data_IF_677709789296
#
_entry.id   IF_677709789296
#
_cell.length_a   1.000
_cell.length_b   1.000
_cell.length_c   1.000
_cell.angle_alpha   90.00
_cell.angle_beta   90.00
_cell.angle_gamma   90.00
#
_symmetry.space_group_name_H-M   'P 1'
#
loop_
_entity.id
_entity.type
_entity.pdbx_description
1 polymer ?
#
# COMPACT_ATOMS: atom_id res chain seq x y z
N UNK A 1 20.27 41.36 -48.03
CA UNK A 1 19.40 41.29 -46.88
C UNK A 1 17.95 40.49 -47.54
N UNK A 2 17.99 39.80 -48.56
CA UNK A 2 16.83 39.18 -48.76
C UNK A 2 17.17 37.36 -48.20
N UNK A 3 18.36 36.86 -47.84
CA UNK A 3 18.32 35.51 -47.27
C UNK A 3 18.16 35.27 -46.20
N UNK A 4 18.35 36.68 -45.15
CA UNK A 4 17.95 36.62 -43.56
C UNK A 4 16.22 36.71 -43.34
N UNK A 5 15.67 37.30 -44.50
CA UNK A 5 14.13 37.46 -44.71
C UNK A 5 13.55 36.02 -44.84
N UNK A 6 14.11 35.39 -45.69
CA UNK A 6 13.30 33.92 -45.98
C UNK A 6 13.71 32.83 -45.20
N UNK A 7 14.90 33.03 -44.20
CA UNK A 7 14.88 31.80 -42.79
C UNK A 7 13.87 32.14 -41.75
N UNK A 8 13.93 33.20 -41.21
CA UNK A 8 12.79 34.16 -40.04
C UNK A 8 11.67 33.74 -40.47
N UNK A 9 11.04 33.85 -41.77
CA UNK A 9 9.37 33.31 -42.24
C UNK A 9 9.41 31.94 -42.23
N UNK A 10 10.26 30.95 -42.33
CA UNK A 10 10.32 29.75 -42.14
C UNK A 10 10.63 29.25 -40.49
N UNK A 11 11.16 29.62 -39.99
CA UNK A 11 11.24 29.39 -38.81
C UNK A 11 10.20 29.89 -37.72
N UNK A 12 8.94 31.10 -38.66
CA UNK A 12 8.05 31.26 -38.02
C UNK A 12 6.77 30.63 -38.06
N UNK A 13 6.71 29.52 -39.38
CA UNK A 13 5.90 28.76 -39.67
C UNK A 13 5.77 27.57 -39.01
N UNK A 14 7.15 27.29 -38.96
CA UNK A 14 7.21 25.82 -37.93
C UNK A 14 7.00 26.18 -36.29
N UNK A 15 6.93 27.12 -35.95
CA UNK A 15 6.72 27.22 -34.72
C UNK A 15 5.19 27.45 -34.43
N UNK A 16 4.32 28.04 -35.11
CA UNK A 16 2.60 28.09 -35.51
C UNK A 16 2.06 26.39 -35.83
N UNK A 17 3.52 25.58 -36.46
CA UNK A 17 2.69 24.21 -36.87
C UNK A 17 2.61 23.12 -35.29
N UNK A 18 3.62 23.79 -34.26
CA UNK A 18 4.03 22.96 -33.42
C UNK A 18 2.66 23.64 -31.95
N UNK A 19 2.29 24.92 -32.29
CA UNK A 19 1.06 25.26 -31.37
C UNK A 19 0.42 24.71 -31.57
N UNK A 20 -0.33 24.26 -32.65
CA UNK A 20 -1.90 24.03 -33.43
C UNK A 20 -1.90 22.50 -33.47
N UNK A 21 -1.03 21.49 -32.30
CA UNK A 21 -0.96 19.94 -31.84
C UNK A 21 -1.18 20.30 -30.28
N UNK A 22 -1.49 21.12 -29.86
CA UNK A 22 -1.55 21.33 -28.36
C UNK A 22 -3.36 22.03 -27.83
N UNK A 23 -3.56 22.25 -28.84
CA UNK A 23 -5.67 22.61 -28.85
C UNK A 23 -6.29 22.10 -29.87
N UNK A 24 -7.17 21.19 -29.67
CA UNK A 24 -7.66 19.29 -30.21
C UNK A 24 -8.06 19.12 -29.17
N UNK A 25 -9.11 19.19 -27.97
CA UNK A 25 -10.13 18.53 -27.26
C UNK A 25 -10.38 19.14 -26.18
N UNK A 26 -11.20 20.17 -26.36
CA UNK A 26 -12.17 20.75 -25.31
C UNK A 26 -13.24 21.41 -26.14
N UNK A 27 -14.12 20.37 -25.62
CA UNK A 27 -15.74 20.95 -25.87
C UNK A 27 -16.43 19.46 -26.42
N UNK A 28 -16.66 18.69 -25.70
CA UNK A 28 -18.48 17.96 -25.46
C UNK A 28 -18.90 19.08 -24.41
N UNK A 29 -19.99 19.79 -23.97
CA UNK A 29 -20.41 19.84 -23.33
C UNK A 29 -21.89 18.88 -23.40
N UNK A 30 -21.75 17.93 -22.88
CA UNK A 30 -22.72 17.06 -22.24
C UNK A 30 -22.64 17.05 -20.67
N UNK A 31 -23.51 18.60 -20.35
CA UNK A 31 -24.00 18.29 -18.96
C UNK A 31 -25.06 17.76 -18.74
N UNK A 32 -24.52 16.11 -18.34
CA UNK A 32 -25.20 15.34 -17.89
C UNK A 32 -25.84 15.39 -16.69
N UNK A 33 -26.72 16.30 -16.49
CA UNK A 33 -27.35 16.09 -14.60
C UNK A 33 -27.55 14.94 -14.33
N UNK A 34 -26.09 14.43 -13.17
CA UNK A 34 -26.42 13.26 -13.17
C UNK A 34 -27.43 13.23 -11.27
N UNK A 35 -28.42 12.70 -12.51
CA UNK A 35 -29.93 12.33 -11.32
C UNK A 35 -28.97 10.96 -10.83
N UNK A 36 -29.00 11.02 -9.28
CA UNK A 36 -28.18 10.10 -8.64
C UNK A 36 -29.55 8.64 -8.57
N UNK A 37 -28.53 7.84 -9.13
CA UNK A 37 -29.01 6.74 -9.21
C UNK A 37 -27.74 5.37 -9.82
N UNK A 38 -26.69 5.46 -10.03
CA UNK A 38 -25.99 4.93 -10.43
C UNK A 38 -25.72 3.49 -9.31
N UNK A 39 -26.29 2.32 -10.00
CA UNK A 39 -25.90 1.08 -9.30
C UNK A 39 -24.52 1.37 -9.99
N UNK A 40 -23.72 1.12 -8.93
CA UNK A 40 -22.27 0.86 -8.64
C UNK A 40 -21.98 -0.57 -9.51
N UNK A 41 -21.55 -1.03 -10.80
CA UNK A 41 -21.33 -2.16 -10.71
C UNK A 41 -20.04 -2.55 -10.27
N UNK A 42 -19.76 -3.28 -9.69
CA UNK A 42 -19.46 -4.04 -8.31
C UNK A 42 -18.57 -5.23 -9.40
N UNK A 43 -17.55 -4.67 -10.34
CA UNK A 43 -16.35 -5.46 -11.32
C UNK A 43 -16.08 -6.12 -9.69
N UNK A 44 -16.22 -7.55 -9.95
CA UNK A 44 -15.95 -8.70 -9.40
C UNK A 44 -14.46 -9.26 -9.46
N UNK A 45 -13.49 -8.38 -9.44
CA UNK A 45 -12.25 -9.32 -9.09
C UNK A 45 -12.67 -10.52 -8.56
N UNK A 46 -12.63 -11.84 -9.39
CA UNK A 46 -12.68 -13.05 -8.49
C UNK A 46 -11.62 -14.18 -9.08
N UNK A 47 -10.60 -13.88 -8.03
CA UNK A 47 -9.72 -15.16 -8.46
C UNK A 47 -10.28 -16.27 -7.22
N UNK A 48 -10.00 -17.26 -8.01
CA UNK A 48 -11.11 -19.00 -7.66
C UNK A 48 -10.23 -19.52 -6.57
N UNK A 49 -10.04 -19.00 -5.41
CA UNK A 49 -9.29 -19.82 -4.38
C UNK A 49 -9.90 -21.08 -3.92
N UNK A 50 -9.22 -22.03 -3.67
CA UNK A 50 -9.66 -23.16 -2.83
C UNK A 50 -9.04 -24.36 -2.42
N UNK A 51 -9.02 -25.12 -1.73
CA UNK A 51 -8.15 -26.05 -0.86
C UNK A 51 -6.27 -26.36 -1.65
N UNK A 52 -6.75 -26.41 -2.63
CA UNK A 52 -5.60 -26.90 -3.27
C UNK A 52 -4.27 -25.83 -3.79
N UNK A 53 -5.07 -24.58 -4.05
CA UNK A 53 -4.01 -23.16 -4.03
C UNK A 53 -3.76 -22.29 -2.95
N UNK A 54 -4.64 -22.26 -2.42
CA UNK A 54 -4.60 -21.41 -0.98
C UNK A 54 -3.59 -21.15 -0.36
N UNK A 55 -2.36 -22.14 -0.52
CA UNK A 55 -1.24 -22.01 0.42
C UNK A 55 -0.04 -21.49 -0.56
N UNK A 56 -0.04 -20.15 -0.60
CA UNK A 56 0.29 -19.05 -1.21
C UNK A 56 1.21 -18.31 -0.71
N UNK A 57 1.76 -18.83 0.53
CA UNK A 57 3.22 -18.70 1.14
C UNK A 57 4.46 -18.82 1.61
N UNK A 58 5.56 -19.04 1.09
CA UNK A 58 6.78 -19.50 1.30
C UNK A 58 7.00 -18.56 2.91
N UNK A 59 7.43 -19.02 3.58
CA UNK A 59 7.07 -18.21 5.20
C UNK A 59 8.93 -18.82 6.32
N UNK A 60 9.67 -17.64 5.98
CA UNK A 60 10.75 -18.38 6.53
C UNK A 60 10.96 -18.28 8.40
N UNK A 61 11.92 -18.72 8.32
CA UNK A 61 12.20 -19.22 9.89
C UNK A 61 12.02 -17.67 10.65
N UNK A 62 11.29 -17.47 11.84
CA UNK A 62 11.39 -16.41 12.97
C UNK A 62 12.91 -16.45 13.46
N UNK A 63 13.47 -14.89 13.25
CA UNK A 63 14.68 -14.29 13.40
C UNK A 63 14.39 -13.55 14.57
N UNK A 64 15.65 -13.46 15.69
CA UNK A 64 15.34 -12.50 16.46
C UNK A 64 15.92 -10.93 16.34
N UNK A 65 15.60 -10.21 16.55
CA UNK A 65 15.98 -8.70 16.37
C UNK A 65 16.47 -8.08 17.77
N UNK A 66 17.48 -8.15 17.75
CA UNK A 66 18.72 -8.14 19.13
C UNK A 66 19.10 -6.55 19.08
N UNK A 67 18.28 -5.05 19.56
CA UNK A 67 18.90 -3.81 19.76
C UNK A 67 20.04 -3.88 21.09
N UNK A 68 19.98 -4.85 21.87
CA UNK A 68 20.70 -4.60 22.97
C UNK A 68 21.11 -5.94 23.76
N UNK A 69 22.83 -6.32 23.62
CA UNK A 69 22.98 -7.91 24.27
C UNK A 69 22.65 -8.28 25.17
N UNK A 70 21.38 -8.18 25.75
CA UNK A 70 20.66 -9.09 26.87
C UNK A 70 20.16 -10.29 26.68
N UNK A 71 20.44 -11.35 27.55
CA UNK A 71 20.17 -12.72 26.89
C UNK A 71 19.32 -12.89 27.83
N UNK A 72 18.19 -12.39 28.69
CA UNK A 72 17.17 -12.49 29.57
C UNK A 72 16.26 -13.17 28.79
N UNK A 73 16.01 -12.26 27.39
CA UNK A 73 13.96 -12.11 26.72
C UNK A 73 14.14 -12.64 25.71
N UNK A 74 13.28 -13.27 24.98
CA UNK A 74 12.90 -13.10 23.70
C UNK A 74 12.37 -11.79 23.22
N UNK A 75 13.67 -11.30 22.20
CA UNK A 75 13.70 -10.19 21.47
C UNK A 75 12.18 -10.34 20.20
N UNK A 76 11.97 -8.87 19.99
CA UNK A 76 11.15 -8.97 19.10
C UNK A 76 11.56 -10.26 17.42
N UNK A 77 10.86 -10.41 16.77
CA UNK A 77 11.04 -11.85 15.74
C UNK A 77 10.48 -10.76 14.57
N UNK A 78 11.60 -10.86 13.53
CA UNK A 78 11.19 -10.27 12.34
C UNK A 78 10.75 -11.84 11.61
N UNK A 79 10.17 -12.33 10.65
CA UNK A 79 10.09 -13.45 9.87
C UNK A 79 9.32 -13.07 8.32
N UNK A 80 10.48 -13.74 7.29
CA UNK A 80 10.24 -13.31 5.73
C UNK A 80 9.33 -14.08 5.58
N UNK A 81 8.52 -13.58 4.81
CA UNK A 81 7.18 -13.93 4.00
C UNK A 81 7.01 -13.62 2.82
N UNK A 82 7.36 -14.64 1.74
CA UNK A 82 7.12 -14.71 -0.01
C UNK A 82 5.70 -14.80 -0.25
N UNK A 83 5.06 -14.45 -1.33
CA UNK A 83 3.96 -14.62 -2.31
C UNK A 83 4.63 -15.39 -3.16
N UNK A 84 4.17 -16.83 -3.24
CA UNK A 84 4.68 -17.96 -4.48
C UNK A 84 3.42 -18.05 -5.42
N UNK A 85 2.72 -17.31 -5.22
CA UNK A 85 1.30 -17.36 -5.94
C UNK A 85 1.68 -16.70 -7.31
N UNK A 86 0.47 -16.68 -8.42
CA UNK A 86 0.34 -15.96 -9.80
C UNK A 86 -0.60 -14.71 -9.75
N UNK A 87 -0.83 -14.51 -8.30
CA UNK A 87 -2.02 -13.29 -8.36
C UNK A 87 -1.41 -12.38 -6.62
N UNK A 88 -1.99 -11.18 -6.70
CA UNK A 88 -1.37 -10.49 -5.39
C UNK A 88 -2.20 -10.49 -4.46
N UNK A 89 -1.89 -10.70 -3.34
CA UNK A 89 -2.34 -11.17 -2.15
C UNK A 89 -2.61 -9.65 -0.86
N UNK A 90 -3.04 -9.03 -0.12
CA UNK A 90 -3.11 -8.13 0.77
C UNK A 90 -3.69 -8.73 1.77
N UNK A 91 -3.15 -7.96 2.81
CA UNK A 91 -3.74 -8.09 5.01
C UNK A 91 -2.79 -9.42 5.28
N UNK A 92 -1.33 -9.76 5.14
CA UNK A 92 -1.07 -10.92 5.46
C UNK A 92 -0.88 -10.49 6.85
N UNK A 93 -1.36 -11.60 7.80
CA UNK A 93 -1.39 -12.04 8.73
C UNK A 93 -0.57 -13.33 9.25
N UNK A 94 0.51 -13.21 9.87
CA UNK A 94 1.24 -14.34 10.60
C UNK A 94 0.73 -14.59 11.83
N UNK A 95 0.14 -16.01 12.60
CA UNK A 95 -0.14 -16.06 13.98
C UNK A 95 1.07 -17.15 14.53
N UNK A 96 1.65 -16.56 15.61
CA UNK A 96 2.81 -17.11 16.29
C UNK A 96 2.31 -18.58 17.43
N UNK A 97 2.75 -19.30 17.75
CA UNK A 97 3.04 -20.21 18.69
C UNK A 97 4.08 -19.56 19.95
N UNK A 98 3.88 -19.21 21.14
CA UNK A 98 5.13 -18.71 21.64
C UNK A 98 5.45 -20.19 22.93
N UNK A 99 6.53 -20.32 23.21
CA UNK A 99 7.14 -21.36 24.04
C UNK A 99 8.07 -20.78 25.10
N UNK A 100 8.19 -21.09 26.17
CA UNK A 100 8.67 -21.03 27.61
C UNK A 100 10.42 -21.68 27.05
N UNK A 101 10.97 -21.76 28.14
CA UNK A 101 12.13 -22.65 27.77
C UNK A 101 12.22 -24.16 27.82
N UNK A 102 11.24 -24.65 28.93
CA UNK A 102 10.61 -25.99 28.99
C UNK A 102 9.86 -26.74 27.74
N UNK A 103 9.84 -25.66 26.76
CA UNK A 103 8.79 -26.09 25.66
C UNK A 103 7.26 -26.11 25.96
N UNK A 104 6.87 -25.21 27.10
CA UNK A 104 5.46 -25.10 27.21
C UNK A 104 5.17 -24.22 26.44
N UNK A 105 3.70 -24.35 26.20
CA UNK A 105 3.32 -23.54 25.41
C UNK A 105 2.64 -21.76 25.75
N UNK A 106 2.66 -21.06 25.82
CA UNK A 106 2.51 -19.81 26.14
C UNK A 106 1.48 -19.52 25.90
N UNK A 107 1.54 -18.41 24.87
CA UNK A 107 0.69 -17.30 23.95
C UNK A 107 0.38 -17.39 23.01
N UNK A 108 -0.85 -16.99 22.37
CA UNK A 108 -0.58 -16.79 20.39
C UNK A 108 -0.45 -15.29 20.51
N UNK A 109 0.58 -14.77 19.47
CA UNK A 109 0.85 -13.48 19.21
C UNK A 109 0.52 -13.44 17.52
N UNK A 110 0.31 -11.91 16.95
CA UNK A 110 0.14 -11.65 15.51
C UNK A 110 0.56 -10.83 15.36
N UNK A 111 1.28 -10.84 14.01
CA UNK A 111 1.69 -9.94 13.03
C UNK A 111 1.23 -9.78 11.80
N UNK A 112 0.42 -8.82 11.63
CA UNK A 112 -0.11 -8.24 10.20
C UNK A 112 0.55 -7.17 9.48
N UNK A 113 1.38 -7.38 7.75
CA UNK A 113 1.18 -6.61 7.45
C UNK A 113 -0.53 -5.82 6.43
N UNK A 114 -0.24 -5.10 6.04
CA UNK A 114 -1.01 -4.57 4.85
C UNK A 114 -0.52 -3.90 3.87
N UNK A 115 0.64 -4.30 3.10
CA UNK A 115 1.67 -4.28 1.82
C UNK A 115 0.93 -5.34 1.03
N UNK A 116 0.31 -4.95 0.33
CA UNK A 116 0.19 -5.86 -0.97
C UNK A 116 1.61 -6.84 -1.50
N UNK A 117 1.06 -7.66 -1.37
CA UNK A 117 2.80 -8.73 -2.15
C UNK A 117 2.40 -9.54 -3.58
N UNK A 118 2.81 -8.43 -4.42
CA UNK A 118 2.75 -9.18 -6.03
C UNK A 118 3.37 -10.62 -6.06
N UNK A 119 3.08 -11.43 -7.21
CA UNK A 119 4.03 -12.87 -7.24
C UNK A 119 5.61 -12.34 -6.89
N UNK A 120 6.09 -13.19 -6.06
CA UNK A 120 7.22 -13.25 -5.65
C UNK A 120 8.31 -12.15 -4.92
N UNK A 121 7.51 -10.96 -4.84
CA UNK A 121 7.62 -10.11 -3.84
C UNK A 121 7.51 -11.13 -1.95
N UNK A 122 8.95 -9.69 -1.24
CA UNK A 122 8.47 -10.29 0.07
C UNK A 122 8.16 -9.31 1.11
N UNK A 123 8.03 -9.70 2.38
CA UNK A 123 7.84 -8.96 3.18
C UNK A 123 8.50 -9.27 4.86
N UNK A 124 8.97 -8.72 5.09
CA UNK A 124 9.48 -8.97 6.80
C UNK A 124 8.37 -8.68 7.74
N UNK A 125 7.27 -9.61 8.13
CA UNK A 125 6.63 -9.64 9.45
C UNK A 125 7.43 -9.41 11.02
N UNK A 126 7.19 -8.48 11.73
CA UNK A 126 7.77 -8.27 12.86
C UNK A 126 6.83 -8.82 13.81
N UNK A 127 7.43 -9.51 15.00
CA UNK A 127 6.05 -9.79 15.80
C UNK A 127 6.90 -9.40 17.63
N UNK A 128 6.20 -9.16 18.00
CA UNK A 128 6.45 -8.67 19.65
C UNK A 128 6.00 -9.61 20.49
N UNK A 129 7.06 -10.43 20.96
CA UNK A 129 6.75 -11.51 21.99
C UNK A 129 6.97 -11.04 23.42
N UNK A 130 5.97 -12.12 24.21
CA UNK A 130 5.90 -11.89 25.88
C UNK A 130 7.52 -12.54 26.30
N UNK A 131 8.09 -11.02 27.07
CA UNK A 131 9.05 -11.05 28.14
C UNK A 131 9.90 -12.80 28.74
N UNK A 132 9.00 -13.32 28.87
CA UNK A 132 9.20 -15.07 29.09
C UNK A 132 9.43 -16.18 27.59
N UNK A 133 8.55 -15.55 26.80
CA UNK A 133 9.08 -16.50 25.48
C UNK A 133 10.40 -16.82 25.61
N UNK A 134 10.97 -17.99 25.36
CA UNK A 134 12.22 -18.48 24.37
C UNK A 134 12.55 -19.14 22.98
N UNK A 135 11.27 -19.43 22.70
CA UNK A 135 11.03 -19.63 21.33
C UNK A 135 9.92 -19.34 20.91
N UNK A 136 9.43 -18.97 19.61
CA UNK A 136 8.21 -18.70 18.94
C UNK A 136 8.52 -19.41 17.02
N UNK A 137 7.33 -19.77 16.72
CA UNK A 137 7.41 -21.02 15.85
C UNK A 137 5.57 -20.33 14.50
N UNK A 138 5.59 -20.42 13.78
CA UNK A 138 4.31 -19.68 13.01
C UNK A 138 3.38 -20.99 13.01
N UNK A 139 2.21 -20.48 13.22
CA UNK A 139 1.18 -22.03 13.15
C UNK A 139 0.09 -22.06 12.10
N UNK A 140 0.30 -20.71 12.04
CA UNK A 140 -1.08 -20.62 10.82
C UNK A 140 -0.91 -18.80 10.43
N UNK A 141 -1.32 -18.87 9.03
CA UNK A 141 -1.28 -17.51 7.85
C UNK A 141 -2.46 -17.17 7.57
N UNK A 142 -3.30 -16.14 7.30
CA UNK A 142 -4.61 -15.35 6.76
C UNK A 142 -4.08 -14.48 5.78
N UNK A 143 -4.77 -14.10 4.81
CA UNK A 143 -4.59 -13.41 3.49
C UNK A 143 -6.09 -13.02 3.12
N UNK A 144 -5.99 -11.72 2.48
CA UNK A 144 -7.19 -11.44 1.77
C UNK A 144 -6.58 -11.63 0.28
N UNK A 145 -7.73 -11.95 -0.60
CA UNK A 145 -7.39 -11.87 -1.96
C UNK A 145 -8.93 -11.79 -2.51
N UNK A 146 -9.81 -10.72 -3.19
CA UNK A 146 -10.35 -10.56 -4.07
C UNK A 146 -11.46 -9.94 -2.61
N UNK A 147 -12.48 -10.70 -2.49
CA UNK A 147 -13.17 -10.81 -1.89
C UNK A 147 -13.69 -11.80 -0.23
N UNK A 148 -12.38 -12.18 -0.59
CA UNK A 148 -12.32 -13.46 0.32
C UNK A 148 -11.08 -13.37 1.54
N UNK A 149 -11.29 -13.98 2.51
CA UNK A 149 -10.59 -13.58 3.41
C UNK A 149 -9.94 -15.50 3.64
N UNK A 150 -8.63 -16.04 3.58
CA UNK A 150 -8.16 -17.20 3.51
C UNK A 150 -7.49 -17.59 4.68
N UNK A 151 -7.52 -18.59 5.36
CA UNK A 151 -6.90 -18.79 6.28
C UNK A 151 -6.22 -20.11 6.34
N UNK A 152 -4.92 -20.46 6.61
CA UNK A 152 -4.04 -21.75 6.89
C UNK A 152 -3.66 -22.00 8.08
N UNK A 153 -4.17 -22.84 8.41
CA UNK A 153 -3.53 -23.30 9.91
C UNK A 153 -2.65 -24.52 9.46
N UNK A 154 -1.19 -24.69 9.94
CA UNK A 154 -0.48 -24.94 9.74
C UNK A 154 0.24 -26.71 10.29
N UNK A 155 -0.56 -26.35 11.34
CA UNK A 155 -0.64 -27.60 12.39
C UNK A 155 -1.36 -28.83 11.75
N UNK A 156 -2.80 -28.36 11.81
CA UNK A 156 -3.62 -29.26 11.37
C UNK A 156 -3.64 -29.42 9.56
N UNK A 157 -2.92 -29.01 9.01
CA UNK A 157 -2.92 -28.57 7.32
C UNK A 157 -4.05 -28.22 6.62
N UNK A 158 -4.61 -27.48 7.71
CA UNK A 158 -6.33 -27.07 6.95
C UNK A 158 -6.41 -25.59 6.37
N UNK A 159 -7.29 -25.91 5.53
CA UNK A 159 -7.60 -24.43 4.56
C UNK A 159 -9.02 -24.03 5.33
N UNK A 160 -9.58 -22.80 5.45
CA UNK A 160 -10.64 -21.91 5.68
C UNK A 160 -10.94 -20.73 4.67
N UNK A 161 -11.95 -20.83 4.12
CA UNK A 161 -12.24 -19.75 2.94
C UNK A 161 -13.57 -18.79 3.38
N UNK A 162 -13.37 -17.81 3.77
CA UNK A 162 -14.59 -16.79 3.62
C UNK A 162 -14.71 -16.08 2.89
N UNK A 163 -15.84 -15.57 2.32
CA UNK A 163 -16.74 -14.43 1.72
C UNK A 163 -16.60 -13.24 3.11
N UNK A 164 -15.45 -12.02 2.67
CA UNK A 164 -15.90 -10.72 3.39
C UNK A 164 -16.72 -10.18 2.78
N UNK A 165 -17.34 -9.16 3.52
CA UNK A 165 -18.32 -7.98 3.65
C UNK A 165 -17.75 -7.02 2.46
N UNK A 166 -16.58 -6.77 2.30
CA UNK A 166 -15.52 -5.80 1.83
C UNK A 166 -15.97 -5.18 0.22
N UNK A 167 -16.68 -3.90 0.13
CA UNK A 167 -17.28 -3.32 -1.06
C UNK A 167 -15.44 -2.79 -1.63
N UNK A 168 -15.28 -4.20 -2.98
CA UNK A 168 -13.78 -3.36 -3.68
C UNK A 168 -14.98 -3.08 -4.85
N UNK A 169 -14.30 -2.20 -5.08
CA UNK A 169 -14.24 -1.55 -6.52
C UNK A 169 -13.13 -1.13 -7.33
N UNK A 170 -13.01 -0.80 -8.76
CA UNK A 170 -11.87 -0.25 -9.23
C UNK A 170 -11.73 1.10 -8.88
N UNK A 171 -10.26 1.70 -8.27
CA UNK A 171 -10.03 3.32 -8.06
C UNK A 171 -9.92 3.91 -9.16
N UNK A 172 -10.09 3.82 -10.29
CA UNK A 172 -10.00 4.77 -11.73
C UNK A 172 -11.13 6.07 -10.56
N UNK A 173 -12.32 6.10 -10.26
CA UNK A 173 -13.45 6.66 -9.20
C UNK A 173 -12.69 7.42 -8.33
N UNK A 174 -11.97 6.85 -7.20
CA UNK A 174 -11.29 7.39 -6.34
C UNK A 174 -10.13 7.19 -5.84
N UNK A 175 -9.30 7.36 -6.81
CA UNK A 175 -7.51 7.63 -7.29
C UNK A 175 -7.83 8.79 -7.70
N UNK A 176 -8.00 9.88 -6.30
CA UNK A 176 -8.07 11.50 -6.35
C UNK A 176 -6.83 12.26 -6.30
N UNK A 177 -6.05 11.70 -5.98
CA UNK A 177 -4.36 12.33 -5.55
C UNK A 177 -3.24 12.33 -6.55
N UNK A 178 -2.47 13.29 -7.16
CA UNK A 178 -1.24 13.30 -7.36
C UNK A 178 -0.64 12.81 -6.59
N UNK A 179 0.38 12.24 -7.04
CA UNK A 179 1.57 11.40 -5.57
C UNK A 179 2.74 11.69 -5.90
N UNK A 180 3.78 12.69 -5.57
CA UNK A 180 5.26 12.84 -5.87
C UNK A 180 5.59 11.09 -5.42
N UNK A 181 6.83 10.73 -6.36
CA UNK A 181 7.64 10.10 -5.76
C UNK A 181 8.73 10.71 -3.79
N UNK A 182 8.83 9.84 -3.45
CA UNK A 182 9.08 10.04 -2.13
C UNK A 182 10.81 10.61 -2.43
N UNK A 183 10.77 11.84 -1.41
CA UNK A 183 12.66 12.23 -2.09
C UNK A 183 13.17 12.31 -0.73
N UNK A 184 14.24 11.84 -0.68
CA UNK A 184 15.45 11.60 0.48
C UNK A 184 15.68 12.69 0.87
N UNK A 185 15.93 13.71 2.19
CA UNK A 185 16.18 14.73 2.30
C UNK A 185 17.47 15.12 2.44
N UNK A 186 17.73 14.85 4.33
CA UNK A 186 18.62 14.98 5.39
C UNK A 186 18.49 13.73 6.49
N UNK A 187 20.15 13.57 6.80
CA UNK A 187 19.54 12.85 7.71
C UNK A 187 19.75 13.29 8.89
N UNK A 188 18.13 12.78 9.80
CA UNK A 188 18.44 13.64 11.42
C UNK A 188 18.08 12.45 12.52
N UNK A 189 18.11 12.40 13.59
CA UNK A 189 18.17 11.39 14.83
C UNK A 189 16.93 10.43 14.45
N UNK A 190 17.09 9.15 14.81
CA UNK A 190 16.31 8.26 13.78
C UNK A 190 16.65 7.81 12.77
N UNK A 191 17.39 8.41 11.51
CA UNK A 191 17.46 7.98 10.45
C UNK A 191 17.75 9.26 9.02
N UNK A 192 16.61 9.28 8.33
CA UNK A 192 16.27 10.32 7.11
C UNK A 192 14.94 11.14 7.39
N UNK A 193 14.81 11.89 7.19
CA UNK A 193 14.12 13.19 6.46
C UNK A 193 13.20 12.47 5.10
N UNK A 194 11.94 12.04 4.80
CA UNK A 194 11.74 11.72 3.01
C UNK A 194 10.74 13.53 2.97
N UNK A 195 10.49 13.84 2.18
CA UNK A 195 9.33 14.74 1.49
C UNK A 195 8.64 14.22 0.41
N UNK A 196 7.39 14.03 0.53
CA UNK A 196 6.08 13.53 -0.24
C UNK A 196 5.48 15.23 -1.16
N UNK A 197 4.96 15.41 -1.84
CA UNK A 197 4.01 16.06 -2.42
C UNK A 197 2.74 15.42 -2.84
N UNK A 198 1.69 16.19 -1.94
CA UNK A 198 0.39 15.69 -2.79
C UNK A 198 -0.44 16.74 -2.85
N UNK A 199 -1.37 16.05 -4.34
CA UNK A 199 -2.23 17.28 -4.86
C UNK A 199 -3.55 16.73 -4.67
N UNK A 200 -4.62 17.34 -4.57
CA UNK A 200 -6.11 16.84 -4.52
C UNK A 200 -6.94 17.04 -6.13
N UNK A 201 -6.79 16.08 -6.78
CA UNK A 201 -7.34 16.26 -8.12
C UNK A 201 -8.77 16.08 -8.22
N UNK A 202 -9.47 15.83 -6.82
CA UNK A 202 -10.87 16.14 -7.26
C UNK A 202 -11.85 17.03 -7.29
N UNK A 203 -13.23 17.10 -7.31
CA UNK A 203 -13.54 18.88 -8.00
C UNK A 203 -14.42 18.91 -6.12
N UNK A 204 -13.87 18.34 -5.56
CA UNK A 204 -13.97 18.76 -3.97
C UNK A 204 -12.79 18.65 -3.06
N UNK A 205 -13.19 18.89 -2.08
CA UNK A 205 -12.18 19.21 -0.18
C UNK A 205 -12.23 17.83 -0.36
N UNK A 206 -10.99 17.12 0.44
CA UNK A 206 -10.98 16.15 0.65
C UNK A 206 -10.31 15.92 2.42
N UNK A 207 -10.75 15.15 3.38
CA UNK A 207 -10.23 15.30 4.44
C UNK A 207 -9.67 14.18 4.85
N UNK A 208 -8.85 14.20 5.92
CA UNK A 208 -7.89 12.96 6.84
C UNK A 208 -7.11 12.20 5.52
N UNK A 209 -6.27 12.98 5.11
CA UNK A 209 -5.78 12.25 4.17
C UNK A 209 -4.51 11.06 4.46
N UNK A 210 -4.35 9.91 4.16
CA UNK A 210 -2.95 8.85 5.41
C UNK A 210 -2.93 8.69 4.22
N UNK A 211 -1.38 9.01 3.88
CA UNK A 211 -0.54 8.02 2.78
C UNK A 211 0.15 6.65 3.51
N UNK A 212 0.07 5.85 2.93
CA UNK A 212 0.68 4.08 3.21
C UNK A 212 2.11 4.27 2.40
N UNK A 213 3.54 4.04 3.08
CA UNK A 213 4.64 4.15 2.85
C UNK A 213 5.18 3.06 3.09
N UNK A 214 5.56 2.20 1.85
CA UNK A 214 6.34 1.27 2.12
C UNK A 214 7.51 1.15 1.93
N UNK A 215 8.31 0.62 3.26
CA UNK A 215 10.00 0.82 3.24
C UNK A 215 10.81 -0.25 2.90
N UNK A 216 11.26 -0.22 1.96
CA UNK A 216 12.36 -1.40 1.57
C UNK A 216 14.03 -1.46 2.22
N UNK A 217 14.64 -2.69 1.96
CA UNK A 217 15.41 -2.31 2.26
C UNK A 217 16.39 -2.65 0.94
N UNK A 218 17.71 -3.17 1.06
CA UNK A 218 18.79 -3.14 0.06
C UNK A 218 18.17 -4.20 -0.98
N UNK A 219 17.54 -5.13 -0.80
CA UNK A 219 17.61 -6.20 -1.30
C UNK A 219 15.51 -6.16 -2.07
N UNK A 220 15.06 -4.95 -2.36
CA UNK A 220 13.83 -4.71 -2.20
C UNK A 220 12.94 -5.54 -1.84
N UNK A 221 13.12 -5.78 -0.61
CA UNK A 221 12.38 -6.49 0.36
C UNK A 221 11.60 -5.47 1.12
N UNK A 222 9.67 -5.63 1.50
CA UNK A 222 9.82 -4.39 2.28
C UNK A 222 9.95 -5.02 3.51
N UNK A 223 9.82 -3.79 4.57
CA UNK A 223 10.62 -4.75 5.80
C UNK A 223 9.27 -3.50 6.97
N UNK A 224 8.53 -2.50 6.44
CA UNK A 224 7.80 -1.89 7.20
C UNK A 224 6.70 -1.15 6.58
N UNK A 225 5.43 -1.07 7.18
CA UNK A 225 4.45 0.64 6.46
C UNK A 225 4.71 1.69 7.37
N UNK A 226 4.69 2.61 7.04
CA UNK A 226 4.84 4.24 7.47
C UNK A 226 3.65 4.84 7.15
N UNK A 227 3.19 5.49 8.12
CA UNK A 227 1.95 6.44 7.30
C UNK A 227 2.56 7.54 7.80
N UNK A 228 1.44 8.34 6.83
CA UNK A 228 1.77 9.84 7.14
C UNK A 228 0.72 10.68 6.85
N UNK A 229 0.29 11.47 7.41
CA UNK A 229 -1.08 12.17 7.98
C UNK A 229 -0.88 13.29 7.14
N UNK A 230 -1.80 13.49 6.31
CA UNK A 230 -2.35 15.41 6.05
C UNK A 230 -3.12 15.75 7.32
N UNK A 231 -2.65 16.58 8.21
CA UNK A 231 -3.46 16.94 9.42
C UNK A 231 -4.82 18.31 8.74
N UNK A 232 -4.75 18.47 7.83
CA UNK A 232 -5.56 19.81 6.85
C UNK A 232 -6.92 19.42 5.88
N UNK A 233 -7.70 20.02 5.86
CA UNK A 233 -8.55 19.76 4.78
C UNK A 233 -7.66 20.10 3.38
N UNK A 234 -7.23 19.13 2.19
CA UNK A 234 -6.85 19.53 0.72
C UNK A 234 -8.15 20.00 -0.17
N UNK A 235 -8.11 21.15 0.10
CA UNK A 235 -8.81 21.90 -0.90
C UNK A 235 -8.40 21.95 -2.33
N UNK A 236 -9.99 21.47 -3.22
CA UNK A 236 -9.94 21.49 -4.87
C UNK A 236 -8.38 21.90 -5.14
N UNK A 237 -7.69 21.26 -5.99
CA UNK A 237 -6.22 21.53 -6.68
C UNK A 237 -5.15 21.50 -5.92
N UNK A 238 -5.46 21.92 -4.20
CA UNK A 238 -4.36 22.10 -3.61
C UNK A 238 -3.62 21.54 -3.68
N UNK A 239 -1.96 21.57 -3.36
CA UNK A 239 -1.21 20.49 -3.03
C UNK A 239 -0.77 20.98 -1.80
N UNK A 240 0.19 20.05 -1.21
CA UNK A 240 0.19 19.80 0.63
C UNK A 240 1.71 18.86 0.36
N UNK A 241 2.26 19.26 1.02
CA UNK A 241 4.29 18.87 1.45
C UNK A 241 3.84 18.03 2.61
N UNK A 242 4.06 16.68 2.71
CA UNK A 242 4.01 15.81 3.80
C UNK A 242 5.36 15.12 3.84
N UNK A 243 5.71 15.25 5.34
CA UNK A 243 7.07 14.96 5.89
C UNK A 243 6.91 13.41 6.05
N UNK A 244 8.57 12.80 6.27
CA UNK A 244 8.28 11.49 7.47
C UNK A 244 9.92 11.26 7.91
N UNK A 245 9.76 10.40 8.62
CA UNK A 245 11.02 9.87 8.99
C UNK A 245 11.17 8.80 9.09
N UNK A 246 12.41 8.49 8.56
CA UNK A 246 12.67 6.68 8.30
C UNK A 246 13.71 6.42 8.53
N UNK A 247 14.00 5.03 9.32
CA UNK A 247 15.08 4.34 9.56
C UNK A 247 16.53 4.45 8.75
N UNK A 248 17.98 4.21 8.80
CA UNK A 248 18.97 4.69 7.98
C UNK A 248 19.00 3.47 7.53
N UNK A 249 18.49 2.10 7.51
CA UNK A 249 18.59 0.88 7.34
C UNK A 249 17.64 0.66 5.59
N UNK A 250 16.52 1.52 5.87
CA UNK A 250 15.93 1.90 4.87
C UNK A 250 16.27 2.40 3.11
N UNK A 251 16.45 1.67 2.13
CA UNK A 251 17.17 2.20 0.77
C UNK A 251 15.92 2.70 -0.26
N UNK A 252 14.66 2.45 0.30
CA UNK A 252 13.71 2.91 -0.95
C UNK A 252 12.56 3.23 -0.30
N UNK A 253 11.50 4.13 -0.57
CA UNK A 253 10.01 4.23 0.00
C UNK A 253 9.17 4.21 -1.61
N UNK A 254 8.09 3.79 -1.13
CA UNK A 254 7.16 3.53 -1.87
C UNK A 254 5.89 3.67 -1.77
N UNK A 255 4.82 4.79 -2.45
CA UNK A 255 3.74 4.60 -1.70
C UNK A 255 2.72 3.69 -2.52
N UNK A 256 2.15 2.82 -1.40
CA UNK A 256 1.07 1.71 -1.88
C UNK A 256 0.14 2.16 -1.90
N UNK A 257 -0.50 3.00 -1.04
CA UNK A 257 -1.51 3.31 -1.32
C UNK A 257 -1.79 4.41 -0.07
N UNK A 258 -2.87 4.63 0.01
CA UNK A 258 -3.59 5.96 0.80
C UNK A 258 -4.89 6.16 1.55
N UNK A 259 -5.81 6.44 2.35
CA UNK A 259 -6.97 6.77 2.79
C UNK A 259 -7.24 8.35 2.91
N UNK A 260 -8.37 8.43 2.26
CA UNK A 260 -9.04 9.36 3.08
C UNK A 260 -10.94 9.62 3.10
N UNK A 261 -11.17 10.68 3.64
CA UNK A 261 -13.02 10.59 3.98
C UNK A 261 -13.01 11.24 2.87
N UNK A 262 -14.29 10.50 2.20
CA UNK A 262 -15.23 11.32 1.32
C UNK A 262 -16.48 11.82 2.16
N UNK A 263 -16.20 13.07 2.49
CA UNK A 263 -16.98 13.85 3.75
C UNK A 263 -18.38 14.10 2.75
N UNK A 264 -18.94 13.67 1.19
CA UNK A 264 -19.85 14.28 0.98
C UNK A 264 -20.39 12.65 1.00
N UNK A 265 -20.28 12.01 0.64
CA UNK A 265 -20.42 10.64 0.53
C UNK A 265 -20.51 9.85 2.24
N UNK A 266 -20.34 10.42 2.96
CA UNK A 266 -19.95 9.94 4.66
C UNK A 266 -19.00 8.20 4.14
N UNK A 267 -18.11 8.00 3.86
CA UNK A 267 -17.07 7.45 3.11
C UNK A 267 -15.86 7.34 3.76
N UNK A 268 -15.66 6.66 4.31
CA UNK A 268 -14.14 6.21 4.35
C UNK A 268 -13.52 5.17 3.20
N UNK A 269 -12.30 5.98 2.17
CA UNK A 269 -11.71 4.97 0.73
C UNK A 269 -10.30 5.13 0.90
N UNK A 270 -10.10 3.56 1.22
CA UNK A 270 -8.46 3.15 1.34
C UNK A 270 -8.22 2.72 -0.40
N UNK A 271 -7.45 3.65 -1.07
CA UNK A 271 -6.62 2.91 -1.97
C UNK A 271 -5.76 2.38 -1.93
N UNK A 272 -5.64 1.13 -3.00
CA UNK A 272 -4.88 0.25 -3.32
C UNK A 272 -4.14 0.51 -4.57
N UNK A 273 -3.04 1.35 -4.58
CA UNK A 273 -2.44 1.52 -5.81
C UNK A 273 -1.82 0.46 -6.90
N UNK A 274 -0.87 -0.91 -5.67
CA UNK A 274 -0.61 -1.97 -6.68
C UNK A 274 -1.84 -2.56 -6.72
N UNK A 275 -2.88 -2.94 -6.50
CA UNK A 275 -4.11 -3.32 -7.27
C UNK A 275 -4.94 -3.05 -8.10
N UNK A 276 -4.91 -1.26 -7.70
CA UNK A 276 -5.76 -0.55 -8.42
C UNK A 276 -7.35 -0.65 -8.52
N UNK A 277 -7.30 -0.93 -6.59
CA UNK A 277 -8.40 -1.15 -6.09
C UNK A 277 -8.53 0.15 -5.07
N UNK A 278 -10.11 0.16 -4.34
CA UNK A 278 -10.57 0.95 -3.36
C UNK A 278 -11.72 0.17 -2.51
N UNK A 279 -11.26 0.04 -1.52
CA UNK A 279 -12.28 -0.28 -0.39
C UNK A 279 -13.06 0.79 0.27
N UNK A 280 -14.14 0.46 0.12
CA UNK A 280 -15.01 1.38 0.40
C UNK A 280 -15.99 1.26 1.76
N UNK A 281 -15.66 2.18 3.00
CA UNK A 281 -15.71 1.67 4.71
C UNK A 281 -16.72 2.66 4.83
N UNK A 282 -18.01 2.40 5.34
CA UNK A 282 -19.17 3.31 5.62
C UNK A 282 -19.91 2.86 7.17
#
# INVERSE_FOLDING_TARGET
>A
MANRIRNISILSLILTIAVSMLLGCTSNENRATIKASENIAIDKFNININEKNAKVLDIGKPQSVDEDNNPSTIVDTKTKVTNISDFDIRNIQLTFREYDKDKNALAKTEALSKITLSPGESVYLQSAHKKYAKTSEVISYSYNVSNKLVSVDLLDDKVNIINTKEKIVKNKNYDILAISEPKILNQVDGGYNSEITIKNLSDKDIGSVVLELAELNGNKEYTNISYVDSYEVIKKNQEVKLYSVHPSDVKKLEVVGYIYDDVKNNTTVEVNLKLNEAILIK
#
